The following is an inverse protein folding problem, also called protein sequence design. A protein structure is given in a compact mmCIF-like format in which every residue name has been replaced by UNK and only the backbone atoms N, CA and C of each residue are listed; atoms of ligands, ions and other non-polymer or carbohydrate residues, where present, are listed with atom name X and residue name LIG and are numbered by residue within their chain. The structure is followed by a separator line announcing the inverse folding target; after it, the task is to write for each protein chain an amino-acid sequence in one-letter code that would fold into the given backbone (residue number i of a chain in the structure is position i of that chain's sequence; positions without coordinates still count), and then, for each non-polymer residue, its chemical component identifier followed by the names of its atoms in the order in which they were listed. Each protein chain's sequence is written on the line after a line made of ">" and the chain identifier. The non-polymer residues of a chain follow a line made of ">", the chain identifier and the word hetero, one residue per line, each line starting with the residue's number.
data_IF_549577598213
#
_entry.id   IF_549577598213
#
_cell.length_a   1.000
_cell.length_b   1.000
_cell.length_c   1.000
_cell.angle_alpha   90.00
_cell.angle_beta   90.00
_cell.angle_gamma   90.00
#
_symmetry.space_group_name_H-M   'P 1'
#
loop_
_entity.id
_entity.type
_entity.pdbx_description
1 polymer ?
#
# COMPACT_ATOMS: atom_id res chain seq x y z
N UNK A 1 10.30 15.62 -3.60
CA UNK A 1 10.71 15.85 -5.15
C UNK A 1 10.07 14.98 -5.61
N UNK A 2 9.28 16.05 -7.21
CA UNK A 2 8.38 15.32 -7.85
C UNK A 2 9.38 14.86 -9.02
N UNK A 3 9.32 14.41 -10.02
CA UNK A 3 10.42 13.86 -11.27
C UNK A 3 10.61 15.27 -12.06
N UNK A 4 9.71 16.02 -12.34
CA UNK A 4 9.84 16.99 -13.01
C UNK A 4 10.57 18.28 -12.71
N UNK A 5 11.28 17.98 -11.49
CA UNK A 5 12.59 18.48 -10.75
C UNK A 5 12.13 19.52 -9.93
N UNK A 6 10.77 19.97 -9.63
CA UNK A 6 10.14 20.57 -9.04
C UNK A 6 9.98 20.08 -7.28
N UNK A 7 10.45 20.71 -6.55
CA UNK A 7 10.63 20.95 -5.13
C UNK A 7 9.66 22.05 -4.78
N UNK A 8 8.66 21.32 -4.42
CA UNK A 8 7.11 21.42 -3.81
C UNK A 8 7.76 21.82 -2.50
N UNK A 9 8.06 22.72 -1.84
CA UNK A 9 8.20 23.36 -0.69
C UNK A 9 6.34 23.98 -0.26
N UNK A 10 6.08 23.23 0.99
CA UNK A 10 4.62 23.63 1.57
C UNK A 10 4.68 23.60 3.08
N UNK A 11 4.03 24.36 3.81
CA UNK A 11 3.66 23.88 5.13
C UNK A 11 2.61 22.99 5.83
N UNK A 12 2.47 22.67 6.60
CA UNK A 12 1.67 21.57 6.82
C UNK A 12 0.07 22.12 6.81
N UNK A 13 -0.17 23.36 6.75
CA UNK A 13 -1.73 24.39 6.92
C UNK A 13 -1.58 24.25 5.05
N UNK A 14 -0.78 24.11 4.38
CA UNK A 14 -0.73 23.70 3.15
C UNK A 14 -1.48 23.33 2.17
N UNK A 15 -1.71 21.99 3.13
CA UNK A 15 -2.36 20.80 2.72
C UNK A 15 -3.32 20.92 2.53
N UNK A 16 -4.41 21.03 1.83
CA UNK A 16 -5.94 20.96 1.77
C UNK A 16 -6.74 19.29 2.23
N UNK A 17 -8.00 19.38 2.75
CA UNK A 17 -8.47 18.24 2.78
C UNK A 17 -9.03 17.55 1.11
N UNK A 18 -9.10 16.11 1.22
CA UNK A 18 -9.35 15.70 -0.15
C UNK A 18 -10.70 15.74 -0.76
N UNK A 19 -10.98 16.78 -1.93
CA UNK A 19 -11.65 16.50 -2.74
C UNK A 19 -12.39 15.23 -2.96
N UNK A 20 -13.87 14.79 -3.14
CA UNK A 20 -14.34 13.75 -3.26
C UNK A 20 -13.46 13.07 -4.52
N UNK A 21 -13.41 11.99 -4.90
CA UNK A 21 -12.63 10.97 -5.91
C UNK A 21 -13.56 9.62 -5.83
N UNK A 22 -13.12 8.96 -7.22
CA UNK A 22 -13.92 7.46 -7.30
C UNK A 22 -12.75 6.96 -8.33
N UNK A 23 -11.81 6.70 -7.75
CA UNK A 23 -10.46 5.19 -8.69
C UNK A 23 -11.39 4.23 -8.56
N UNK A 24 -11.87 3.54 -7.55
CA UNK A 24 -12.51 2.12 -7.48
C UNK A 24 -13.23 1.92 -8.94
N UNK A 25 -14.28 2.73 -9.27
CA UNK A 25 -14.58 3.13 -10.25
C UNK A 25 -14.27 2.87 -11.89
N UNK A 26 -12.62 3.30 -12.15
CA UNK A 26 -12.02 3.50 -13.09
C UNK A 26 -9.76 3.68 -12.80
N UNK A 27 -9.80 2.76 -12.80
CA UNK A 27 -8.30 2.37 -12.63
C UNK A 27 -7.12 3.18 -13.10
N UNK A 28 -7.81 3.72 -14.85
CA UNK A 28 -6.85 4.34 -15.64
C UNK A 28 -6.66 6.28 -14.45
N UNK A 29 -7.35 6.11 -14.36
CA UNK A 29 -7.47 7.21 -13.58
C UNK A 29 -6.13 7.11 -12.25
N UNK A 30 -6.21 5.96 -11.67
CA UNK A 30 -5.29 5.50 -10.24
C UNK A 30 -4.03 5.67 -11.27
N UNK A 31 -4.24 4.99 -11.80
CA UNK A 31 -2.83 4.67 -12.79
C UNK A 31 -1.94 5.81 -13.10
N UNK A 32 -2.64 6.60 -13.91
CA UNK A 32 -2.20 8.16 -14.29
C UNK A 32 -1.87 8.94 -12.86
N UNK A 33 -2.34 8.60 -11.91
CA UNK A 33 -2.48 9.90 -11.10
C UNK A 33 -1.36 9.25 -9.86
N UNK A 34 -0.98 8.05 -9.74
CA UNK A 34 -0.04 7.26 -8.46
C UNK A 34 1.01 8.15 -8.57
N UNK A 35 2.02 8.00 -9.27
CA UNK A 35 3.61 8.50 -9.60
C UNK A 35 3.47 9.31 -11.18
N UNK A 36 4.56 10.58 -10.28
CA UNK A 36 4.93 11.18 -11.66
C UNK A 36 6.00 11.29 -12.27
N UNK A 37 6.69 9.98 -11.89
CA UNK A 37 7.87 9.20 -12.43
C UNK A 37 7.60 8.33 -13.69
N UNK A 38 6.03 8.14 -13.53
CA UNK A 38 5.37 6.73 -14.29
C UNK A 38 5.60 7.53 -16.02
N UNK A 39 6.05 6.71 -17.03
CA UNK A 39 5.61 7.37 -18.37
C UNK A 39 3.90 7.34 -18.54
N UNK A 40 3.23 6.70 -17.36
CA UNK A 40 1.41 6.99 -17.81
C UNK A 40 1.33 8.42 -16.62
N UNK A 41 1.87 8.64 -16.13
CA UNK A 41 2.06 9.95 -14.94
C UNK A 41 0.60 11.44 -16.52
N UNK A 42 -0.65 11.24 -15.96
CA UNK A 42 -1.28 12.22 -16.76
C UNK A 42 -2.39 12.20 -15.69
N UNK A 43 -2.71 13.43 -14.74
CA UNK A 43 -3.78 13.36 -13.17
C UNK A 43 -4.88 13.93 -13.90
N UNK A 44 -6.05 13.56 -14.04
CA UNK A 44 -7.36 14.29 -14.25
C UNK A 44 -7.08 15.54 -13.87
N UNK A 45 -8.14 16.48 -14.27
CA UNK A 45 -8.28 17.87 -14.07
C UNK A 45 -9.13 17.69 -12.90
N UNK A 46 -10.08 16.72 -12.56
CA UNK A 46 -10.54 16.16 -11.46
C UNK A 46 -9.46 15.51 -9.89
N UNK A 47 -7.99 16.03 -10.44
CA UNK A 47 -7.06 15.65 -9.74
C UNK A 47 -7.73 16.17 -8.64
N UNK A 48 -7.62 15.29 -7.16
CA UNK A 48 -7.99 15.67 -5.45
C UNK A 48 -7.49 16.59 -5.23
N UNK A 49 -5.78 16.70 -5.13
CA UNK A 49 -4.98 17.36 -4.29
C UNK A 49 -3.78 18.36 -5.65
N UNK A 50 -3.75 19.21 -5.16
CA UNK A 50 -3.31 20.25 -5.75
C UNK A 50 -2.21 21.16 -4.52
N UNK A 51 -1.48 21.40 -4.58
CA UNK A 51 -0.63 22.54 -3.99
C UNK A 51 0.15 22.94 -4.86
N UNK A 52 0.02 24.41 -4.43
CA UNK A 52 0.90 25.51 -5.11
C UNK A 52 0.39 25.19 -6.90
N UNK A 53 -0.93 25.17 -7.04
CA UNK A 53 -1.32 24.66 -8.82
C UNK A 53 -0.81 23.11 -9.33
N UNK A 54 -0.01 22.35 -8.58
CA UNK A 54 0.69 21.58 -8.77
C UNK A 54 -0.04 19.90 -8.87
N UNK A 55 -0.29 19.12 -9.24
CA UNK A 55 -0.87 18.11 -8.49
C UNK A 55 -0.33 16.94 -8.30
N UNK A 56 -0.46 16.48 -6.91
CA UNK A 56 0.28 15.74 -5.68
C UNK A 56 -0.20 14.18 -6.30
N UNK A 57 1.30 13.62 -6.84
CA UNK A 57 0.60 11.99 -6.91
C UNK A 57 0.59 11.33 -5.67
N UNK A 58 -0.16 10.52 -5.52
CA UNK A 58 -1.06 9.64 -4.70
C UNK A 58 0.24 8.74 -3.46
N UNK A 59 0.90 8.09 -4.39
CA UNK A 59 1.66 7.39 -3.56
C UNK A 59 2.71 8.28 -2.22
N UNK A 60 2.29 9.69 -2.66
CA UNK A 60 2.95 10.75 -1.20
C UNK A 60 1.83 11.18 -0.23
N UNK A 61 0.54 10.74 -0.46
CA UNK A 61 -0.93 11.26 0.56
C UNK A 61 -0.68 10.54 1.16
N UNK A 62 0.21 9.49 2.03
CA UNK A 62 0.31 8.98 3.24
C UNK A 62 1.43 9.89 4.33
N UNK A 63 2.47 10.23 3.63
CA UNK A 63 3.90 11.18 4.04
C UNK A 63 2.53 12.90 4.15
N UNK A 64 1.43 13.17 3.66
CA UNK A 64 1.36 14.21 3.60
C UNK A 64 0.26 14.45 4.79
N UNK A 65 -0.49 13.40 4.71
CA UNK A 65 -1.67 13.31 5.50
C UNK A 65 -1.17 12.65 7.31
N UNK A 66 -0.37 11.96 7.20
CA UNK A 66 -0.36 10.84 8.09
C UNK A 66 0.26 11.69 9.84
N UNK A 67 0.63 12.47 9.82
CA UNK A 67 1.33 13.05 10.68
C UNK A 67 1.05 14.28 10.54
N UNK A 68 -0.12 15.26 9.48
CA UNK A 68 -0.52 16.59 9.56
C UNK A 68 -1.27 16.81 10.22
N UNK A 69 -1.50 17.17 11.04
CA UNK A 69 -2.61 17.82 12.35
C UNK A 69 -3.26 18.83 11.90
N UNK A 70 -2.79 20.02 11.16
CA UNK A 70 -4.03 20.26 10.30
C UNK A 70 -4.93 19.77 9.29
N UNK A 71 -4.17 18.91 8.65
CA UNK A 71 -5.28 17.95 7.92
C UNK A 71 -6.09 17.12 8.82
N UNK A 72 -6.36 17.18 10.35
CA UNK A 72 -7.55 16.49 10.98
C UNK A 72 -7.54 15.09 10.96
N UNK A 73 -8.75 14.65 10.38
CA UNK A 73 -9.16 13.05 10.27
C UNK A 73 -9.10 12.25 9.22
N UNK A 74 -8.53 13.29 8.25
CA UNK A 74 -8.03 13.11 6.40
C UNK A 74 -7.55 11.93 6.51
N UNK A 75 -6.37 11.20 7.07
CA UNK A 75 -5.75 10.35 6.99
C UNK A 75 -6.30 9.14 7.27
N UNK A 76 -7.11 9.11 8.75
CA UNK A 76 -8.00 8.01 9.38
C UNK A 76 -9.19 7.90 8.07
N UNK A 77 -9.85 8.47 7.74
CA UNK A 77 -10.87 8.41 6.59
C UNK A 77 -10.03 7.72 5.05
N UNK A 78 -9.30 8.28 4.20
CA UNK A 78 -8.26 8.20 3.59
C UNK A 78 -7.70 6.55 3.51
N UNK A 79 -7.16 6.50 4.61
CA UNK A 79 -5.83 5.38 4.99
C UNK A 79 -5.87 3.54 4.67
N UNK A 80 -7.18 3.82 4.07
CA UNK A 80 -7.95 2.26 4.15
C UNK A 80 -7.75 2.14 1.97
N UNK A 81 -8.49 2.94 1.57
CA UNK A 81 -8.45 3.24 0.31
C UNK A 81 -7.17 3.17 -0.21
N UNK A 82 -6.18 4.46 0.51
CA UNK A 82 -5.27 4.67 0.13
C UNK A 82 -3.78 2.89 0.15
N UNK A 83 -3.94 2.34 1.39
CA UNK A 83 -3.48 1.35 1.41
C UNK A 83 -3.94 0.01 -0.30
N UNK A 84 -5.59 0.15 -0.22
CA UNK A 84 -6.04 -0.63 -1.43
C UNK A 84 -4.80 -0.24 -3.32
N UNK A 85 -4.49 1.20 -2.88
CA UNK A 85 -4.54 1.84 -4.25
C UNK A 85 -2.93 1.20 -4.13
N UNK A 86 -1.89 1.29 -3.00
CA UNK A 86 -0.61 0.99 -3.06
C UNK A 86 -0.30 -0.46 -3.35
N UNK A 87 -1.22 -1.43 -2.73
CA UNK A 87 -1.19 -2.98 -3.28
C UNK A 87 -1.50 -3.40 -5.00
N UNK A 88 -2.19 -2.49 -5.40
CA UNK A 88 -2.81 -2.90 -6.64
C UNK A 88 -2.04 -2.36 -7.23
N UNK A 89 -1.06 -1.33 -7.03
CA UNK A 89 -0.32 0.11 -8.11
C UNK A 89 1.57 -0.63 -7.93
N UNK A 90 1.90 -1.20 -6.76
CA UNK A 90 2.86 -2.29 -6.07
C UNK A 90 2.66 -3.45 -7.09
N UNK A 91 1.55 -4.27 -7.12
CA UNK A 91 1.59 -5.26 -8.38
C UNK A 91 1.51 -4.93 -9.50
N UNK A 92 0.80 -3.99 -9.88
CA UNK A 92 0.91 -3.18 -11.58
C UNK A 92 2.32 -3.17 -12.21
N UNK A 93 2.92 -2.05 -10.60
CA UNK A 93 4.57 -1.66 -11.25
C UNK A 93 5.20 -3.03 -11.09
N UNK A 94 5.10 -4.21 -10.45
CA UNK A 94 5.89 -5.35 -10.47
C UNK A 94 5.98 -6.32 -11.72
N UNK A 95 5.07 -5.97 -12.42
CA UNK A 95 4.96 -6.97 -13.76
C UNK A 95 4.97 -5.53 -15.46
N UNK A 96 4.55 -6.46 -16.34
CA UNK A 96 4.13 -5.89 -17.62
C UNK A 96 3.17 -4.73 -17.84
N UNK A 97 2.68 -4.29 -18.14
CA UNK A 97 0.97 -3.77 -18.07
C UNK A 97 0.15 -4.91 -18.84
N UNK A 98 0.67 -6.13 -19.89
CA UNK A 98 0.54 -7.37 -20.82
C UNK A 98 0.36 -8.15 -19.36
N UNK A 99 1.48 -8.86 -19.21
CA UNK A 99 1.82 -10.01 -17.86
C UNK A 99 0.09 -9.14 -16.93
N UNK A 100 0.40 -8.16 -16.21
CA UNK A 100 -0.63 -8.24 -15.41
C UNK A 100 -2.13 -7.75 -15.50
N UNK A 101 -2.54 -7.74 -17.21
CA UNK A 101 -3.76 -7.30 -17.72
C UNK A 101 -4.21 -9.32 -18.07
N UNK A 102 -3.21 -9.83 -18.48
CA UNK A 102 -3.51 -11.26 -19.03
C UNK A 102 -3.24 -12.00 -17.19
N UNK A 103 -3.08 -12.09 -16.13
CA UNK A 103 -3.25 -12.25 -15.16
C UNK A 103 -4.79 -12.27 -14.54
N UNK A 104 -4.90 -11.13 -14.71
CA UNK A 104 -6.68 -10.37 -14.11
C UNK A 104 -7.17 -9.97 -15.21
N UNK A 105 -7.15 -10.81 -16.24
CA UNK A 105 -8.33 -10.96 -16.62
C UNK A 105 -8.96 -12.20 -16.62
N UNK A 106 -10.43 -12.50 -16.98
CA UNK A 106 -11.44 -13.79 -16.37
C UNK A 106 -11.55 -14.44 -17.79
N UNK A 107 -12.15 -15.84 -17.46
CA UNK A 107 -12.18 -16.92 -18.73
C UNK A 107 -13.12 -16.17 -19.77
N UNK A 108 -14.13 -15.36 -19.70
CA UNK A 108 -14.54 -14.48 -20.61
C UNK A 108 -13.57 -13.43 -21.69
N UNK A 109 -12.34 -13.23 -21.25
CA UNK A 109 -11.52 -12.34 -22.02
C UNK A 109 -11.81 -10.75 -21.35
N UNK A 110 -12.81 -10.57 -20.03
CA UNK A 110 -12.56 -9.74 -19.46
C UNK A 110 -12.39 -9.12 -17.96
N UNK A 111 -11.11 -7.97 -18.78
CA UNK A 111 -10.55 -7.64 -17.09
C UNK A 111 -11.36 -7.48 -15.78
N UNK A 112 -10.97 -7.73 -14.81
CA UNK A 112 -11.71 -8.53 -13.93
C UNK A 112 -11.42 -6.75 -13.25
N UNK A 113 -12.59 -6.30 -12.75
CA UNK A 113 -13.37 -5.04 -11.62
C UNK A 113 -11.97 -4.89 -10.59
N UNK A 114 -11.85 -3.58 -9.96
CA UNK A 114 -10.79 -3.31 -9.39
C UNK A 114 -10.63 -4.08 -7.73
N UNK A 115 -12.39 -3.80 -7.17
CA UNK A 115 -12.25 -4.55 -5.92
C UNK A 115 -12.01 -6.37 -6.03
N UNK A 116 -12.26 -6.83 -7.43
CA UNK A 116 -11.98 -8.75 -7.87
C UNK A 116 -10.50 -8.34 -7.41
N UNK A 117 -9.55 -7.52 -8.26
CA UNK A 117 -8.47 -7.66 -8.08
C UNK A 117 -7.70 -7.25 -6.43
N UNK A 118 -7.99 -6.20 -5.90
CA UNK A 118 -8.00 -6.45 -4.48
C UNK A 118 -8.17 -7.34 -3.78
N UNK A 119 -9.37 -8.03 -3.90
CA UNK A 119 -9.77 -9.40 -3.26
C UNK A 119 -8.59 -10.45 -3.44
N UNK A 120 -8.47 -10.48 -4.73
CA UNK A 120 -7.55 -11.40 -5.40
C UNK A 120 -5.77 -11.58 -4.60
N UNK A 121 -5.74 -9.73 -4.64
CA UNK A 121 -4.38 -9.46 -3.98
C UNK A 121 -4.31 -9.82 -2.32
N UNK A 122 -5.61 -9.94 -1.76
CA UNK A 122 -5.80 -9.62 -0.60
C UNK A 122 -5.70 -11.58 0.03
N UNK A 123 -5.97 -12.44 -0.91
CA UNK A 123 -6.03 -14.09 -0.57
C UNK A 123 -4.22 -13.82 -0.86
N UNK A 124 -3.58 -13.48 -2.00
CA UNK A 124 -2.38 -14.02 -2.12
C UNK A 124 -1.74 -13.46 -0.84
N UNK A 125 -1.54 -12.36 -0.48
CA UNK A 125 -1.34 -12.20 0.76
C UNK A 125 -1.43 -12.92 2.04
N UNK A 126 -2.38 -12.89 2.32
CA UNK A 126 -2.72 -14.00 3.22
C UNK A 126 -1.82 -15.71 3.41
N UNK A 127 -2.05 -16.20 2.07
CA UNK A 127 -1.73 -17.23 1.58
C UNK A 127 -0.51 -17.23 2.12
N UNK A 128 0.77 -16.13 1.61
CA UNK A 128 1.64 -15.93 1.79
C UNK A 128 2.48 -16.02 3.15
N UNK A 129 1.63 -15.35 3.59
CA UNK A 129 1.74 -14.91 5.15
C UNK A 129 1.95 -16.42 5.66
N UNK A 130 0.56 -16.60 5.66
CA UNK A 130 0.41 -18.46 6.06
C UNK A 130 1.60 -19.48 5.70
N UNK A 131 2.08 -19.22 4.48
CA UNK A 131 2.73 -20.00 4.13
C UNK A 131 4.19 -19.38 4.94
N UNK A 132 5.16 -18.50 4.72
CA UNK A 132 5.81 -17.67 5.79
C UNK A 132 6.00 -18.57 7.34
N UNK A 133 4.46 -18.24 7.76
CA UNK A 133 4.72 -18.33 9.05
C UNK A 133 5.07 -20.43 9.32
N UNK A 134 4.61 -21.04 7.92
CA UNK A 134 4.46 -22.79 8.23
C UNK A 134 5.96 -22.58 8.45
N UNK A 135 7.12 -21.65 7.47
CA UNK A 135 8.52 -22.06 7.23
C UNK A 135 8.90 -21.41 8.49
N UNK A 136 8.60 -20.01 9.11
CA UNK A 136 9.25 -20.31 10.16
C UNK A 136 9.20 -20.98 11.15
N UNK A 137 7.90 -21.53 11.64
CA UNK A 137 7.66 -22.71 12.23
C UNK A 137 8.28 -24.31 12.35
N UNK A 138 8.93 -24.19 10.86
CA UNK A 138 9.40 -25.51 10.94
C UNK A 138 11.02 -25.12 10.84
N UNK A 139 11.33 -23.79 10.55
CA UNK A 139 12.93 -23.64 11.03
C UNK A 139 13.34 -23.18 12.32
N UNK A 140 12.34 -22.62 13.35
CA UNK A 140 12.80 -22.78 14.67
C UNK A 140 11.81 -23.67 15.81
N UNK A 141 11.10 -24.30 15.39
CA UNK A 141 10.50 -25.17 15.96
C UNK A 141 10.07 -24.43 17.10
N UNK A 142 8.64 -25.05 17.89
CA UNK A 142 8.03 -24.41 18.52
C UNK A 142 8.35 -23.51 19.34
N UNK A 143 9.18 -23.93 20.75
CA UNK A 143 9.88 -23.19 21.57
C UNK A 143 10.91 -22.07 21.90
N UNK A 144 11.41 -22.19 20.29
CA UNK A 144 12.26 -20.90 19.88
C UNK A 144 11.37 -20.01 18.88
N UNK A 145 10.41 -20.36 18.32
CA UNK A 145 9.47 -19.42 17.38
C UNK A 145 8.50 -18.60 18.21
N UNK A 146 7.98 -19.29 19.82
CA UNK A 146 7.20 -18.48 21.02
C UNK A 146 8.22 -17.71 21.27
N UNK A 147 9.78 -17.76 21.53
CA UNK A 147 10.76 -16.92 21.59
C UNK A 147 10.68 -15.94 21.10
N UNK A 148 10.80 -16.13 19.65
CA UNK A 148 11.54 -15.20 18.35
C UNK A 148 10.55 -14.49 17.89
N UNK A 149 9.09 -14.93 17.76
CA UNK A 149 7.78 -14.02 17.31
C UNK A 149 7.06 -13.58 18.76
N UNK A 150 7.46 -12.89 19.46
CA UNK A 150 6.61 -12.06 20.50
C UNK A 150 6.95 -10.99 20.69
N UNK A 151 6.56 -9.67 21.89
CA UNK A 151 6.53 -8.31 21.94
C UNK A 151 6.09 -8.57 23.46
N UNK A 152 6.61 -7.76 23.82
CA UNK A 152 7.06 -7.31 25.08
C UNK A 152 5.53 -6.33 25.30
N UNK A 153 4.85 -6.51 26.12
CA UNK A 153 3.51 -5.62 26.69
C UNK A 153 3.75 -5.81 28.41
N UNK A 154 3.90 -4.02 28.42
CA UNK A 154 4.61 -3.57 29.86
C UNK A 154 5.65 -3.95 30.16
N UNK A 155 6.26 -4.01 31.27
CA UNK A 155 7.54 -4.29 31.78
C UNK A 155 7.30 -5.52 32.05
N UNK A 156 6.91 -6.89 32.32
CA UNK A 156 6.93 -8.16 32.26
C UNK A 156 6.61 -9.39 31.67
N UNK A 157 5.73 -9.24 30.48
CA UNK A 157 4.95 -9.78 29.42
C UNK A 157 5.05 -10.05 28.43
N UNK A 158 5.80 -11.04 28.13
CA UNK A 158 6.25 -11.24 26.41
C UNK A 158 4.72 -12.17 25.96
N UNK A 159 4.42 -11.75 24.84
CA UNK A 159 3.04 -12.27 24.20
C UNK A 159 3.74 -12.55 23.12
N UNK A 160 3.00 -14.04 22.84
CA UNK A 160 3.68 -14.62 21.40
C UNK A 160 2.82 -13.91 19.95
N UNK A 161 3.59 -13.10 19.35
CA UNK A 161 2.39 -13.02 17.98
C UNK A 161 1.32 -14.01 17.56
N UNK A 162 -0.22 -13.04 17.08
CA UNK A 162 -0.72 -14.17 16.49
C UNK A 162 -1.48 -13.89 15.20
N UNK A 163 -0.75 -12.59 14.64
CA UNK A 163 -0.96 -12.19 13.06
C UNK A 163 -0.22 -12.82 12.31
N UNK A 164 -0.55 -13.66 11.21
CA UNK A 164 0.42 -13.57 10.63
C UNK A 164 1.22 -13.11 9.75
N UNK A 165 0.44 -11.98 9.40
CA UNK A 165 0.92 -10.89 8.36
C UNK A 165 2.36 -10.27 9.21
N UNK A 166 1.64 -9.77 11.00
CA UNK A 166 3.56 -9.97 11.86
C UNK A 166 4.44 -10.63 11.75
N UNK A 167 3.96 -11.59 12.08
CA UNK A 167 5.27 -12.98 12.37
C UNK A 167 5.88 -12.98 10.78
N UNK A 168 4.94 -13.14 9.71
CA UNK A 168 5.64 -12.94 8.18
C UNK A 168 6.54 -11.89 8.08
N UNK A 169 6.09 -10.70 8.63
CA UNK A 169 7.16 -9.17 8.24
C UNK A 169 8.37 -9.70 9.17
N UNK A 170 8.00 -10.03 10.34
CA UNK A 170 9.36 -10.19 11.23
C UNK A 170 10.37 -11.33 10.44
N UNK A 171 9.53 -12.56 10.56
CA UNK A 171 10.74 -13.43 9.37
C UNK A 171 10.89 -12.76 8.54
N UNK A 172 10.44 -12.30 7.41
CA UNK A 172 11.53 -11.54 5.97
C UNK A 172 12.64 -10.32 6.51
N UNK A 173 12.09 -9.55 7.72
CA UNK A 173 12.96 -8.74 7.96
C UNK A 173 14.48 -9.45 8.67
N UNK A 174 14.32 -10.68 9.04
CA UNK A 174 15.05 -11.24 9.76
C UNK A 174 16.12 -11.99 8.75
N UNK A 175 15.64 -12.37 7.78
CA UNK A 175 16.16 -12.64 6.60
C UNK A 175 16.67 -12.15 6.01
N UNK A 176 16.66 -11.01 6.02
CA UNK A 176 17.60 -10.05 4.83
C UNK A 176 18.60 -9.67 5.96
N UNK A 177 18.77 -9.77 6.75
CA UNK A 177 19.90 -9.29 8.40
C UNK A 177 20.64 -10.38 8.87
N UNK A 178 20.40 -11.61 8.56
CA UNK A 178 21.09 -12.90 9.10
C UNK A 178 21.84 -13.92 8.01
#
# INVERSE_FOLDING_TARGET
>A
MLVTGSHIRFDEMDVPPTKPFRYASNIQKLISSWDDASSEWGPPDDHPIHIQGHPIPIKHWKVLYKNNKAAGMEWHRLKNSWNNWHYFMERYQSLTQDAFWEKYTDPQGQRMSYTRIINSLRNERKDNNAQLVKEAKGKYGDDQFSKEFAYQKGKKKRITMRRESDIAQMYCQRRVFG
#
